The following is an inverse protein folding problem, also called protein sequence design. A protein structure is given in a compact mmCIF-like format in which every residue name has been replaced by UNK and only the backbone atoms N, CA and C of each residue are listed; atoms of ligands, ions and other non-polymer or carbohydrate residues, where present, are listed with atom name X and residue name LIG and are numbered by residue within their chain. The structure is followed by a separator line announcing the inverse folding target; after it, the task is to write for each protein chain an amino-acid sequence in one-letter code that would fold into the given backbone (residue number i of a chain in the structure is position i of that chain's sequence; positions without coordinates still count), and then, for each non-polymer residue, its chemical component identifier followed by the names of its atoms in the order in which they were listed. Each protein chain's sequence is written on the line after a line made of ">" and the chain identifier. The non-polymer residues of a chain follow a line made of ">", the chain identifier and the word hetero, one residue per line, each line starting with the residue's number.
data_IF_610117613759
#
_entry.id   IF_610117613759
#
_cell.length_a   1.000
_cell.length_b   1.000
_cell.length_c   1.000
_cell.angle_alpha   90.00
_cell.angle_beta   90.00
_cell.angle_gamma   90.00
#
_symmetry.space_group_name_H-M   'P 1'
#
loop_
_entity.id
_entity.type
_entity.pdbx_description
1 polymer ?
#
# COMPACT_ATOMS: atom_id res chain seq x y z
N UNK A 1 -68.08 -40.04 66.77
CA UNK A 1 -68.26 -39.82 67.75
C UNK A 1 -66.75 -38.94 68.25
N UNK A 2 -67.19 -37.95 69.15
CA UNK A 2 -65.94 -37.62 69.96
C UNK A 2 -65.08 -36.94 69.41
N UNK A 3 -64.92 -35.81 69.25
CA UNK A 3 -64.27 -34.33 70.42
C UNK A 3 -63.39 -34.52 71.07
N UNK A 4 -62.38 -33.79 70.83
CA UNK A 4 -61.02 -33.11 71.98
C UNK A 4 -59.86 -33.99 72.47
N UNK A 5 -59.07 -33.49 72.06
CA UNK A 5 -57.73 -32.98 72.67
C UNK A 5 -57.01 -31.51 72.58
N UNK A 6 -56.72 -30.80 73.75
CA UNK A 6 -56.61 -29.07 73.88
C UNK A 6 -54.97 -29.39 73.35
N UNK A 7 -54.77 -27.95 72.91
CA UNK A 7 -53.73 -27.00 73.17
C UNK A 7 -52.24 -27.14 74.34
N UNK A 8 -51.26 -27.35 74.26
CA UNK A 8 -50.57 -26.66 74.62
C UNK A 8 -49.14 -25.91 73.86
N UNK A 9 -48.89 -25.01 73.54
CA UNK A 9 -48.44 -24.02 74.35
C UNK A 9 -46.38 -24.59 73.66
N UNK A 10 -45.76 -23.82 72.93
CA UNK A 10 -44.47 -23.34 73.32
C UNK A 10 -43.66 -22.82 71.80
N UNK A 11 -43.62 -21.39 72.05
CA UNK A 11 -42.83 -20.53 71.80
C UNK A 11 -42.14 -20.26 70.48
N UNK A 12 -42.09 -18.97 70.11
CA UNK A 12 -41.66 -17.83 69.34
C UNK A 12 -39.94 -18.06 69.46
N UNK A 13 -39.10 -17.71 68.44
CA UNK A 13 -37.52 -17.09 68.19
C UNK A 13 -36.86 -17.78 66.88
N UNK A 14 -36.64 -17.52 66.22
CA UNK A 14 -35.92 -17.66 65.00
C UNK A 14 -35.30 -16.24 64.20
N UNK A 15 -34.70 -15.66 64.93
CA UNK A 15 -34.44 -14.51 64.53
C UNK A 15 -32.91 -14.90 63.25
N UNK A 16 -33.75 -14.33 62.36
CA UNK A 16 -32.68 -14.68 60.96
C UNK A 16 -32.02 -12.90 60.88
N UNK A 17 -30.68 -13.29 61.48
CA UNK A 17 -29.59 -12.05 61.47
C UNK A 17 -29.96 -11.35 60.21
N UNK A 18 -29.80 -10.50 59.68
CA UNK A 18 -29.81 -9.69 58.40
C UNK A 18 -27.85 -9.60 57.73
N UNK A 19 -28.01 -10.38 56.23
CA UNK A 19 -27.05 -9.69 55.81
C UNK A 19 -26.87 -8.68 55.43
N UNK A 20 -25.80 -7.33 56.36
CA UNK A 20 -25.72 -6.64 55.92
C UNK A 20 -24.50 -6.05 54.75
N UNK A 21 -25.60 -5.77 53.91
CA UNK A 21 -24.95 -5.79 52.70
C UNK A 21 -24.83 -4.24 52.54
N UNK A 22 -23.76 -2.93 52.72
CA UNK A 22 -23.42 -1.65 52.23
C UNK A 22 -22.44 -1.41 51.66
N UNK A 23 -22.16 -0.90 50.70
CA UNK A 23 -21.17 -0.25 50.23
C UNK A 23 -20.54 0.81 50.69
N UNK A 24 -19.74 1.36 51.70
CA UNK A 24 -19.02 1.75 52.56
C UNK A 24 -18.27 2.87 51.60
N UNK A 25 -19.25 3.73 50.84
CA UNK A 25 -18.60 4.99 49.51
C UNK A 25 -19.58 6.19 50.12
N UNK A 26 -19.82 6.28 51.68
CA UNK A 26 -19.55 7.91 52.09
C UNK A 26 -18.81 7.83 53.03
N UNK A 27 -17.54 8.49 53.31
CA UNK A 27 -16.58 9.04 54.35
C UNK A 27 -15.75 8.36 55.25
N UNK A 28 -14.45 8.37 54.95
CA UNK A 28 -13.35 8.27 55.18
C UNK A 28 -12.43 8.72 56.37
N UNK A 29 -13.42 10.15 57.06
CA UNK A 29 -14.42 10.44 57.50
C UNK A 29 -14.32 11.49 56.79
N UNK A 30 -15.74 12.49 55.87
CA UNK A 30 -16.26 13.85 55.42
C UNK A 30 -16.49 14.56 56.43
N UNK A 31 -16.71 15.60 56.02
CA UNK A 31 -16.68 17.11 56.31
C UNK A 31 -17.83 16.96 57.69
N UNK A 32 -18.44 16.16 58.09
CA UNK A 32 -19.35 15.84 59.45
C UNK A 32 -18.87 14.82 60.53
N UNK A 33 -17.53 14.52 60.64
CA UNK A 33 -17.03 13.54 61.31
C UNK A 33 -16.61 14.36 62.93
N UNK A 34 -16.06 15.32 62.50
CA UNK A 34 -15.37 16.05 63.72
C UNK A 34 -16.18 16.26 65.02
N UNK A 35 -17.49 16.01 64.98
CA UNK A 35 -18.81 16.72 65.54
C UNK A 35 -19.40 15.97 66.11
N UNK A 36 -19.13 14.21 66.03
CA UNK A 36 -20.21 13.97 66.84
C UNK A 36 -19.35 12.61 67.89
N UNK A 37 -17.41 11.97 66.91
CA UNK A 37 -17.23 10.82 67.84
C UNK A 37 -15.77 11.55 68.24
N UNK A 38 -15.61 11.66 68.92
CA UNK A 38 -14.38 12.30 69.71
C UNK A 38 -13.29 11.06 70.22
N UNK A 39 -13.74 9.41 69.59
CA UNK A 39 -12.90 8.04 69.51
C UNK A 39 -12.92 7.76 68.94
N UNK A 40 -12.74 8.29 67.47
CA UNK A 40 -12.62 7.20 66.25
C UNK A 40 -11.26 7.45 66.12
N UNK A 41 -10.11 6.13 66.35
CA UNK A 41 -8.64 5.60 65.93
C UNK A 41 -8.71 6.88 64.48
N UNK A 42 -7.84 7.49 63.95
CA UNK A 42 -6.99 8.04 63.42
C UNK A 42 -6.55 7.29 62.22
N UNK A 43 -6.14 5.65 62.35
CA UNK A 43 -6.14 4.82 61.86
C UNK A 43 -7.22 3.73 60.73
N UNK A 44 -7.85 4.09 61.67
CA UNK A 44 -9.36 3.32 60.55
C UNK A 44 -9.31 4.76 59.37
N UNK A 45 -8.63 5.55 59.48
CA UNK A 45 -9.19 6.47 58.13
C UNK A 45 -7.84 6.24 57.10
N UNK A 46 -6.79 5.47 57.37
CA UNK A 46 -5.98 5.21 56.20
C UNK A 46 -6.13 3.69 55.75
N UNK A 47 -5.74 3.81 54.61
CA UNK A 47 -6.16 2.25 53.80
C UNK A 47 -5.07 1.28 54.24
N UNK A 48 -5.69 -0.20 54.72
CA UNK A 48 -5.19 -1.36 54.46
C UNK A 48 -3.87 -1.50 54.27
N UNK A 49 -2.81 -2.55 54.65
CA UNK A 49 -1.86 -2.98 53.56
C UNK A 49 -2.42 -3.68 52.28
N UNK A 50 -3.39 -4.89 53.26
CA UNK A 50 -3.93 -5.31 51.21
C UNK A 50 -4.68 -4.89 50.58
N UNK A 51 -5.56 -3.66 50.91
CA UNK A 51 -6.40 -2.61 49.82
C UNK A 51 -4.84 -1.65 48.77
N UNK A 52 -3.58 -1.23 49.76
CA UNK A 52 -2.34 -1.14 49.55
C UNK A 52 -1.79 -1.87 48.20
N UNK A 53 -2.04 -2.70 48.24
CA UNK A 53 -1.07 -4.28 47.66
C UNK A 53 -2.12 -4.01 46.03
N UNK A 54 -3.54 -4.63 46.54
CA UNK A 54 -4.12 -4.32 45.42
C UNK A 54 -4.58 -3.26 44.46
N UNK A 55 -4.00 -2.04 45.31
CA UNK A 55 -4.15 -0.72 44.15
C UNK A 55 -3.05 -0.92 43.60
N UNK A 56 -1.82 -1.11 44.03
CA UNK A 56 -0.31 -1.78 43.20
C UNK A 56 -0.39 -2.64 42.35
N UNK A 57 -1.35 -3.80 42.55
CA UNK A 57 -1.24 -4.84 41.73
C UNK A 57 -2.36 -4.29 40.28
N UNK A 58 -3.13 -3.60 40.61
CA UNK A 58 -3.73 -2.82 39.52
C UNK A 58 -2.88 -1.96 37.95
N UNK A 59 -1.48 -1.94 38.72
CA UNK A 59 -0.44 -1.25 38.08
C UNK A 59 -1.05 -0.32 36.99
N UNK A 60 -1.97 0.97 37.63
CA UNK A 60 -2.55 1.76 37.16
C UNK A 60 -1.47 3.23 36.61
N UNK A 61 -0.20 3.04 37.68
CA UNK A 61 0.43 3.98 37.64
C UNK A 61 2.39 3.73 36.84
N UNK A 62 2.54 3.88 35.86
CA UNK A 62 4.13 3.62 35.98
C UNK A 62 5.29 4.51 36.13
N UNK A 63 6.02 4.40 36.87
CA UNK A 63 6.88 5.33 37.40
C UNK A 63 7.60 6.21 36.13
N UNK A 64 7.85 7.26 36.35
CA UNK A 64 8.34 8.33 35.32
C UNK A 64 9.62 8.07 35.00
N UNK A 65 10.49 7.15 35.41
CA UNK A 65 12.07 6.62 34.86
C UNK A 65 11.62 5.94 33.67
N UNK A 66 10.66 4.44 33.74
CA UNK A 66 10.06 3.50 32.69
C UNK A 66 10.18 4.75 31.19
N UNK A 67 8.91 5.63 31.60
CA UNK A 67 7.93 5.94 30.55
C UNK A 67 9.32 7.12 29.90
N UNK A 68 10.26 7.75 30.58
CA UNK A 68 11.14 8.86 29.96
C UNK A 68 12.13 7.75 28.93
N UNK A 69 12.21 6.38 29.49
CA UNK A 69 13.12 5.50 28.67
C UNK A 69 12.25 4.62 27.47
N UNK A 70 11.00 4.95 27.44
CA UNK A 70 10.09 4.22 26.63
C UNK A 70 9.94 5.35 25.33
N UNK A 71 9.69 6.87 26.08
CA UNK A 71 10.04 7.82 25.00
C UNK A 71 10.84 8.03 24.50
N UNK A 72 12.03 8.28 25.10
CA UNK A 72 13.16 8.36 23.91
C UNK A 72 13.45 7.57 23.31
N UNK A 73 13.20 5.83 23.08
CA UNK A 73 13.50 4.72 22.33
C UNK A 73 12.16 5.12 20.97
N UNK A 74 11.20 5.74 21.90
CA UNK A 74 10.12 5.94 20.47
C UNK A 74 10.38 7.04 19.46
N UNK A 75 10.61 8.08 20.34
CA UNK A 75 11.63 9.58 19.41
C UNK A 75 12.81 8.99 18.46
N UNK A 76 13.84 8.26 19.30
CA UNK A 76 14.86 8.17 18.38
C UNK A 76 14.37 6.37 16.70
N UNK A 77 13.39 5.89 17.25
CA UNK A 77 12.93 4.99 16.44
C UNK A 77 12.50 6.44 15.56
N UNK A 78 11.67 7.35 16.07
CA UNK A 78 10.41 8.22 14.36
C UNK A 78 11.75 8.89 14.24
N UNK A 79 13.39 9.42 14.85
CA UNK A 79 14.49 10.22 13.98
C UNK A 79 14.97 8.72 12.91
N UNK A 80 14.89 7.81 13.42
CA UNK A 80 15.81 6.75 12.31
C UNK A 80 14.63 7.09 11.28
N UNK A 81 13.31 6.46 11.28
CA UNK A 81 12.75 6.77 10.19
C UNK A 81 12.51 7.85 8.89
N UNK A 82 12.78 9.19 9.89
CA UNK A 82 12.97 9.65 9.15
C UNK A 82 13.73 10.28 8.73
N UNK A 83 14.95 10.22 8.59
CA UNK A 83 16.33 9.67 8.42
C UNK A 83 16.18 9.00 7.72
N UNK A 84 16.11 7.65 7.25
CA UNK A 84 15.67 6.51 6.33
C UNK A 84 14.53 7.77 5.19
N UNK A 85 13.65 7.97 5.25
CA UNK A 85 12.82 8.55 4.50
C UNK A 85 13.72 9.52 3.28
N UNK A 86 14.03 10.69 4.53
CA UNK A 86 15.23 11.79 3.75
C UNK A 86 16.54 11.19 2.75
N UNK A 87 16.96 10.03 3.22
CA UNK A 87 18.02 9.40 2.11
C UNK A 87 17.24 9.62 1.16
N UNK A 88 16.13 8.60 1.39
CA UNK A 88 15.48 7.55 -0.19
C UNK A 88 15.64 9.09 -0.75
N UNK A 89 14.80 10.03 -0.33
CA UNK A 89 14.13 11.03 -1.13
C UNK A 89 15.39 11.79 -1.91
N UNK A 90 16.58 12.32 -1.06
CA UNK A 90 17.47 12.61 -1.86
C UNK A 90 18.23 11.47 -2.61
N UNK A 91 18.50 10.08 -2.67
CA UNK A 91 19.17 9.57 -3.52
C UNK A 91 18.14 9.12 -4.90
N UNK A 92 16.69 9.84 -4.43
CA UNK A 92 15.87 9.89 -6.07
C UNK A 92 16.02 11.24 -6.54
N UNK A 93 15.98 11.82 -5.33
CA UNK A 93 16.73 13.85 -6.29
C UNK A 93 17.77 13.62 -6.87
N UNK A 94 19.20 12.78 -6.55
CA UNK A 94 20.02 12.70 -7.24
C UNK A 94 19.90 11.85 -8.51
N UNK A 95 19.09 11.11 -8.72
CA UNK A 95 18.68 10.39 -9.37
C UNK A 95 18.04 10.79 -10.67
N UNK A 96 17.05 11.70 -10.31
CA UNK A 96 16.12 12.26 -11.18
C UNK A 96 16.61 13.02 -12.51
N UNK A 97 17.29 13.46 -12.38
CA UNK A 97 17.84 13.79 -13.72
C UNK A 97 18.37 13.05 -14.40
N UNK A 98 19.14 12.08 -14.37
CA UNK A 98 19.56 10.99 -15.16
C UNK A 98 18.22 10.37 -15.40
N UNK A 99 17.39 9.78 -14.89
CA UNK A 99 16.11 9.35 -15.25
C UNK A 99 15.30 10.33 -16.00
N UNK A 100 15.50 11.51 -15.75
CA UNK A 100 14.76 12.45 -16.92
C UNK A 100 15.14 12.50 -18.26
N UNK A 101 16.29 12.44 -18.46
CA UNK A 101 17.35 12.18 -19.75
C UNK A 101 17.07 10.84 -20.49
N UNK A 102 17.15 10.06 -19.39
CA UNK A 102 16.78 8.20 -19.80
C UNK A 102 15.20 8.68 -21.27
N UNK A 103 14.30 9.01 -19.89
CA UNK A 103 13.16 8.98 -20.46
C UNK A 103 12.77 10.29 -21.84
N UNK A 104 13.33 10.95 -21.21
CA UNK A 104 13.28 12.02 -22.87
C UNK A 104 13.45 11.59 -23.91
N UNK A 105 15.04 10.46 -24.05
CA UNK A 105 15.44 10.20 -24.87
C UNK A 105 14.67 9.01 -25.88
N UNK A 106 14.00 7.87 -24.82
CA UNK A 106 13.09 6.79 -24.79
C UNK A 106 11.80 7.47 -25.23
N UNK A 107 11.81 8.51 -25.64
CA UNK A 107 10.35 9.33 -26.56
C UNK A 107 10.94 9.94 -27.55
N UNK A 108 12.33 10.40 -27.68
CA UNK A 108 12.88 11.07 -28.96
C UNK A 108 12.76 10.02 -30.22
N UNK A 109 13.41 8.32 -29.41
CA UNK A 109 13.62 7.40 -30.36
C UNK A 109 12.34 6.59 -30.42
N UNK A 110 10.83 6.84 -29.74
CA UNK A 110 9.47 6.00 -30.05
C UNK A 110 8.98 7.02 -31.45
N UNK A 111 9.33 8.50 -31.10
CA UNK A 111 8.96 9.34 -32.35
C UNK A 111 9.81 8.80 -33.59
N UNK A 112 11.28 9.03 -33.79
CA UNK A 112 11.69 8.84 -34.73
C UNK A 112 11.97 7.30 -35.03
N UNK A 113 11.07 6.68 -34.55
CA UNK A 113 11.03 5.32 -35.32
C UNK A 113 9.25 4.61 -35.85
N UNK A 114 8.70 5.96 -35.71
CA UNK A 114 7.38 6.18 -35.84
C UNK A 114 7.70 7.15 -36.92
N UNK A 115 7.88 7.95 -37.12
CA UNK A 115 8.84 8.99 -38.31
C UNK A 115 9.52 8.06 -39.60
N UNK A 116 10.03 7.28 -38.69
CA UNK A 116 10.99 6.60 -39.97
C UNK A 116 9.99 5.05 -40.62
N UNK A 117 9.12 4.47 -40.00
CA UNK A 117 8.30 3.61 -40.42
C UNK A 117 7.28 4.31 -41.09
N UNK A 118 6.89 5.40 -41.23
CA UNK A 118 5.80 6.47 -41.10
C UNK A 118 6.45 7.15 -43.00
N UNK A 119 7.84 7.28 -43.16
CA UNK A 119 8.77 7.54 -44.29
C UNK A 119 9.00 6.57 -44.92
N UNK A 120 8.78 4.95 -44.32
CA UNK A 120 9.49 4.11 -45.31
C UNK A 120 7.90 3.70 -45.75
N UNK A 121 6.64 3.83 -45.51
CA UNK A 121 5.69 3.71 -45.75
C UNK A 121 5.54 4.31 -46.89
N UNK A 122 5.18 5.82 -46.46
CA UNK A 122 5.32 6.85 -47.69
C UNK A 122 5.80 6.71 -49.54
N UNK A 123 7.18 6.51 -48.75
CA UNK A 123 8.68 5.40 -49.94
C UNK A 123 7.86 4.39 -50.98
N UNK A 124 7.29 3.32 -49.63
CA UNK A 124 6.23 2.54 -50.60
C UNK A 124 5.37 3.15 -51.56
N UNK A 125 4.43 3.62 -51.07
CA UNK A 125 3.20 4.20 -51.68
C UNK A 125 3.81 5.06 -52.92
N UNK A 126 4.86 6.12 -52.97
CA UNK A 126 4.94 6.40 -54.18
C UNK A 126 5.64 5.55 -55.46
N UNK A 127 6.37 4.58 -54.26
CA UNK A 127 6.98 3.30 -55.85
C UNK A 127 6.06 2.78 -56.63
N UNK A 128 4.50 2.07 -55.54
CA UNK A 128 3.47 1.68 -56.10
C UNK A 128 2.75 2.62 -57.11
N UNK A 129 2.69 3.80 -56.61
CA UNK A 129 1.73 4.79 -57.99
C UNK A 129 2.44 4.50 -58.60
N UNK A 130 3.74 5.19 -58.61
CA UNK A 130 4.43 5.35 -59.94
C UNK A 130 4.78 3.94 -60.87
N UNK A 131 4.51 3.14 -60.39
CA UNK A 131 4.10 1.74 -61.87
C UNK A 131 3.47 1.23 -61.77
N UNK A 132 1.64 1.82 -60.74
CA UNK A 132 0.75 0.92 -61.28
C UNK A 132 -0.24 2.32 -62.17
N UNK A 133 0.01 3.64 -60.93
CA UNK A 133 -0.47 5.30 -61.97
C UNK A 133 -1.64 5.19 -61.11
N UNK A 134 -2.31 4.60 -59.87
CA UNK A 134 -3.33 5.05 -58.83
C UNK A 134 -3.35 4.78 -57.75
N UNK A 135 -3.43 5.90 -56.92
CA UNK A 135 -3.31 6.26 -55.29
C UNK A 135 -3.98 4.87 -54.70
N UNK A 136 -2.87 3.92 -53.70
CA UNK A 136 -3.91 2.90 -53.15
C UNK A 136 -3.22 2.90 -51.71
N UNK A 137 -4.23 2.70 -50.94
CA UNK A 137 -4.08 2.82 -49.21
C UNK A 137 -2.93 1.48 -48.85
N UNK A 138 -2.40 1.76 -47.84
CA UNK A 138 -1.28 0.85 -47.50
C UNK A 138 -2.07 0.05 -46.39
N UNK A 139 -2.85 0.23 -46.33
CA UNK A 139 -3.57 -1.04 -45.44
C UNK A 139 -4.85 -1.87 -46.10
N UNK A 140 -4.76 -1.89 -47.70
CA UNK A 140 -5.76 -2.49 -48.22
C UNK A 140 -4.58 -4.24 -48.57
N UNK A 141 -5.23 -5.15 -48.10
CA UNK A 141 -4.63 -6.69 -48.33
C UNK A 141 -3.59 -6.56 -49.81
N UNK A 142 -4.53 -6.03 -50.50
CA UNK A 142 -3.86 -5.70 -52.33
C UNK A 142 -1.91 -5.00 -52.58
N UNK A 143 -2.38 -4.34 -51.33
CA UNK A 143 -1.01 -3.33 -51.65
C UNK A 143 0.18 -4.39 -51.48
N UNK A 144 0.52 -5.17 -50.46
CA UNK A 144 0.90 -6.06 -50.35
C UNK A 144 1.80 -7.42 -51.37
N UNK A 145 0.19 -7.67 -52.16
CA UNK A 145 0.34 -8.65 -53.30
C UNK A 145 0.92 -7.76 -54.62
N UNK A 146 1.07 -6.40 -54.90
CA UNK A 146 1.40 -5.42 -55.77
C UNK A 146 2.85 -5.01 -55.45
N UNK A 147 3.28 -5.60 -54.16
CA UNK A 147 4.75 -4.95 -54.07
C UNK A 147 5.53 -6.33 -54.47
N UNK A 148 5.14 -7.02 -54.01
CA UNK A 148 5.73 -8.76 -54.31
C UNK A 148 5.49 -8.81 -55.90
N UNK A 149 4.69 -8.33 -56.74
CA UNK A 149 3.95 -8.67 -57.86
C UNK A 149 5.60 -7.58 -58.60
N UNK A 150 6.10 -5.90 -57.87
CA UNK A 150 6.76 -5.22 -58.71
C UNK A 150 8.25 -5.95 -58.74
N UNK A 151 8.46 -6.23 -57.54
CA UNK A 151 10.18 -6.97 -57.03
C UNK A 151 10.07 -8.04 -57.85
N UNK A 152 8.93 -9.11 -58.24
CA UNK A 152 9.42 -10.41 -59.06
C UNK A 152 9.55 -9.81 -60.40
N UNK A 153 9.05 -8.91 -61.22
CA UNK A 153 9.34 -8.51 -62.21
C UNK A 153 10.22 -7.42 -62.45
N UNK A 154 11.41 -6.33 -61.52
CA UNK A 154 12.19 -6.23 -61.16
C UNK A 154 13.90 -7.06 -61.22
N UNK A 155 13.44 -8.06 -60.54
CA UNK A 155 13.95 -9.56 -60.46
C UNK A 155 14.05 -9.86 -61.89
N UNK A 156 13.23 -10.02 -62.82
CA UNK A 156 13.14 -10.67 -64.40
C UNK A 156 13.73 -9.70 -65.05
N UNK A 157 13.60 -8.50 -65.17
CA UNK A 157 14.08 -7.55 -66.13
C UNK A 157 15.52 -7.66 -65.73
N UNK A 158 15.85 -7.64 -64.47
CA UNK A 158 17.41 -7.56 -64.38
C UNK A 158 18.48 -8.95 -64.35
N UNK A 159 17.63 -9.89 -64.07
CA UNK A 159 18.13 -11.25 -64.46
C UNK A 159 18.13 -10.99 -66.71
N UNK A 160 16.94 -10.68 -66.94
CA UNK A 160 16.89 -10.45 -68.83
C UNK A 160 18.48 -9.41 -69.41
N UNK A 161 18.18 -7.87 -69.12
CA UNK A 161 19.09 -7.09 -68.64
C UNK A 161 20.58 -7.81 -68.39
N UNK A 162 21.07 -8.45 -68.00
CA UNK A 162 22.30 -9.24 -67.39
C UNK A 162 22.73 -10.17 -68.29
N UNK A 163 21.50 -10.70 -69.11
CA UNK A 163 21.90 -11.84 -70.33
C UNK A 163 21.59 -11.05 -71.36
N UNK A 164 21.31 -9.67 -71.68
CA UNK A 164 21.37 -9.17 -72.90
C UNK A 164 22.51 -8.49 -72.74
N UNK A 165 23.45 -8.07 -71.57
CA UNK A 165 24.47 -7.87 -71.38
C UNK A 165 26.02 -8.93 -71.89
N UNK A 166 25.84 -9.76 -71.50
CA UNK A 166 26.29 -11.14 -71.33
C UNK A 166 26.09 -11.17 -73.16
N UNK A 167 25.51 -11.36 -73.70
CA UNK A 167 24.76 -11.65 -75.08
C UNK A 167 25.87 -10.68 -76.11
N UNK A 168 25.29 -9.19 -75.58
CA UNK A 168 26.18 -7.92 -76.17
C UNK A 168 28.12 -8.25 -75.94
N UNK A 169 28.31 -8.74 -75.34
CA UNK A 169 29.80 -8.95 -74.86
C UNK A 169 30.03 -10.15 -75.69
N UNK A 170 29.29 -11.14 -75.72
CA UNK A 170 29.49 -12.30 -76.89
C UNK A 170 29.80 -11.64 -77.89
N UNK A 171 29.11 -11.27 -78.29
CA UNK A 171 28.90 -10.91 -79.97
C UNK A 171 30.10 -9.97 -80.43
N UNK A 172 30.18 -8.59 -78.94
CA UNK A 172 31.51 -8.17 -79.57
C UNK A 172 33.32 -8.86 -79.74
N UNK A 173 32.75 -9.80 -78.48
CA UNK A 173 34.22 -11.06 -79.32
C UNK A 173 33.96 -11.88 -80.19
N UNK A 174 33.02 -12.05 -80.88
CA UNK A 174 33.00 -12.86 -82.08
C UNK A 174 33.06 -11.88 -83.26
N UNK A 175 33.00 -10.80 -83.28
CA UNK A 175 32.92 -9.80 -84.53
C UNK A 175 34.58 -9.23 -84.47
#
# INVERSE_FOLDING_TARGET
>A
LKLFSMRSHQMLGRSVRGFSSLPENVSRLGPYSAARNANVRLSVGWPRAEEVEREKSWGTFTPLSVVKEQSAAIVAEKQKKDRNRLDKIIKNEMNYGAMLKKYENSQMKAEKEKDEKDAVMERRMREIHEYFGYWMDPKDPRFEVMLQQKEAQEKMADKLAKRAELVKKKIAEVM
#
